data_IF_674217409341
#
_entry.id   IF_674217409341
#
_cell.length_a   1.000
_cell.length_b   1.000
_cell.length_c   1.000
_cell.angle_alpha   90.00
_cell.angle_beta   90.00
_cell.angle_gamma   90.00
#
_symmetry.space_group_name_H-M   'P 1'
#
loop_
_entity.id
_entity.type
_entity.pdbx_description
1 polymer ?
#
# COMPACT_ATOMS: atom_id res chain seq x y z
N UNK A 1 12.22 23.50 6.78
CA UNK A 1 11.04 24.33 7.54
C UNK A 1 10.31 23.28 7.39
N UNK A 2 8.81 23.00 8.10
CA UNK A 2 7.78 21.88 7.85
C UNK A 2 7.37 21.98 6.67
N UNK A 3 6.99 21.01 6.02
CA UNK A 3 6.16 20.81 4.51
C UNK A 3 5.01 20.24 4.92
N UNK A 4 4.02 21.26 3.95
CA UNK A 4 2.83 20.42 3.66
C UNK A 4 2.47 19.57 2.91
N UNK A 5 2.09 18.22 3.49
CA UNK A 5 1.98 16.67 3.18
C UNK A 5 0.36 15.99 3.14
N UNK A 6 -0.17 15.99 1.90
CA UNK A 6 -1.41 15.35 1.86
C UNK A 6 -1.31 13.99 1.39
N UNK A 7 -1.60 13.10 2.22
CA UNK A 7 -1.51 11.44 1.89
C UNK A 7 -3.34 11.25 1.77
N UNK A 8 -3.45 10.17 0.83
CA UNK A 8 -4.71 9.75 0.33
C UNK A 8 -4.59 8.43 0.29
N UNK A 9 -5.64 7.77 1.29
CA UNK A 9 -5.37 6.87 1.82
C UNK A 9 -4.79 6.50 3.02
N UNK A 10 -4.81 7.84 4.10
CA UNK A 10 -4.30 7.65 5.01
C UNK A 10 -4.79 6.52 6.15
N UNK A 11 -5.80 6.27 6.38
CA UNK A 11 -5.90 5.00 6.92
C UNK A 11 -5.97 4.04 6.92
N UNK A 12 -5.41 3.64 5.38
CA UNK A 12 -4.63 2.22 5.39
C UNK A 12 -3.07 1.87 6.03
N UNK A 13 -2.83 0.51 6.24
CA UNK A 13 -1.87 0.07 6.70
C UNK A 13 -0.32 0.97 6.22
N UNK A 14 -0.11 1.56 4.87
CA UNK A 14 0.84 1.99 4.40
C UNK A 14 0.63 3.77 5.07
N UNK A 15 -0.75 4.37 4.87
CA UNK A 15 -0.75 5.72 4.63
C UNK A 15 -0.71 6.19 6.44
N UNK A 16 -1.02 4.96 7.37
CA UNK A 16 -0.82 5.04 8.82
C UNK A 16 0.79 5.46 9.01
N UNK A 17 1.78 4.73 8.55
CA UNK A 17 2.90 4.97 8.66
C UNK A 17 3.52 5.92 8.42
N UNK A 18 3.54 6.31 6.94
CA UNK A 18 3.38 7.42 6.68
C UNK A 18 3.47 8.96 6.72
N UNK A 19 2.21 8.82 7.51
CA UNK A 19 1.68 9.78 8.39
C UNK A 19 2.11 10.03 9.88
N UNK A 20 2.52 9.03 10.75
CA UNK A 20 3.58 8.61 11.75
C UNK A 20 4.98 9.47 11.30
N UNK A 21 5.46 8.48 10.73
CA UNK A 21 6.83 8.82 10.28
C UNK A 21 7.06 10.96 9.85
N UNK A 22 6.33 11.26 8.88
CA UNK A 22 6.08 12.90 8.53
C UNK A 22 5.67 13.67 9.47
N UNK A 23 4.92 12.99 11.06
CA UNK A 23 4.56 13.71 11.84
C UNK A 23 5.69 13.55 12.93
N UNK A 24 6.60 12.50 12.62
CA UNK A 24 7.99 12.69 13.41
C UNK A 24 8.67 13.31 13.13
N UNK A 25 9.17 13.79 12.00
CA UNK A 25 9.89 14.73 11.13
C UNK A 25 9.71 16.38 11.33
N UNK A 26 8.26 16.65 12.34
CA UNK A 26 7.78 17.39 12.00
C UNK A 26 6.83 18.26 10.95
N UNK A 27 6.54 17.64 10.00
CA UNK A 27 6.36 17.85 8.68
C UNK A 27 4.44 18.28 9.42
N UNK A 28 3.77 18.34 8.50
CA UNK A 28 2.26 19.32 8.50
C UNK A 28 1.67 18.25 7.81
N UNK A 29 0.65 17.33 8.21
CA UNK A 29 -0.14 16.43 7.55
C UNK A 29 -1.05 16.45 7.43
N UNK A 30 -1.91 16.54 6.02
CA UNK A 30 -3.51 16.19 6.01
C UNK A 30 -3.25 14.84 5.52
N UNK A 31 -4.73 13.90 5.87
CA UNK A 31 -5.36 12.83 5.68
C UNK A 31 -6.58 12.19 5.23
N UNK A 32 -6.48 11.83 3.37
CA UNK A 32 -7.51 11.89 2.92
C UNK A 32 -7.87 10.23 3.29
N UNK A 33 -9.15 9.83 3.80
CA UNK A 33 -9.92 8.55 3.76
C UNK A 33 -10.95 8.16 3.04
N UNK A 34 -11.46 7.19 2.77
CA UNK A 34 -12.84 6.97 1.77
C UNK A 34 -13.51 6.19 3.17
N UNK A 35 -13.55 5.45 4.02
CA UNK A 35 -14.40 5.24 4.97
C UNK A 35 -14.60 5.83 6.55
N UNK A 36 -15.61 6.71 6.90
CA UNK A 36 -15.58 7.56 7.95
C UNK A 36 -15.10 6.46 8.75
N UNK A 37 -15.86 5.45 9.36
CA UNK A 37 -15.37 4.48 10.39
C UNK A 37 -13.58 4.47 10.13
N UNK A 38 -12.73 4.17 9.49
CA UNK A 38 -11.54 3.61 9.38
C UNK A 38 -10.73 4.99 9.81
N UNK A 39 -11.41 6.25 9.17
CA UNK A 39 -10.79 7.27 9.50
C UNK A 39 -10.63 7.72 11.00
N UNK A 40 -11.75 7.74 11.50
CA UNK A 40 -12.32 7.93 13.10
C UNK A 40 -11.83 6.86 13.85
N UNK A 41 -11.40 5.76 14.09
CA UNK A 41 -10.30 4.93 14.18
C UNK A 41 -8.48 5.58 14.20
N UNK A 42 -8.45 5.74 12.60
CA UNK A 42 -7.32 5.91 12.48
C UNK A 42 -6.97 7.53 13.33
N UNK A 43 -7.61 8.47 13.68
CA UNK A 43 -7.55 9.87 14.04
C UNK A 43 -7.26 9.39 15.40
N UNK A 44 -7.53 8.41 16.54
CA UNK A 44 -6.68 7.27 17.57
C UNK A 44 -5.54 7.26 17.40
N UNK A 45 -5.00 6.79 16.61
CA UNK A 45 -3.92 5.75 16.77
C UNK A 45 -2.59 6.81 15.93
N UNK A 46 -3.46 8.24 15.11
CA UNK A 46 -2.36 8.87 14.04
C UNK A 46 -2.04 10.32 15.47
N UNK A 47 -1.55 10.19 16.36
CA UNK A 47 -1.82 11.25 17.27
C UNK A 47 -0.10 11.28 17.33
N UNK A 48 0.61 12.33 17.00
CA UNK A 48 2.03 12.92 16.89
C UNK A 48 1.86 14.41 16.98
N UNK A 49 3.18 14.70 17.24
CA UNK A 49 3.68 16.54 17.59
C UNK A 49 2.60 16.82 17.33
N UNK A 50 1.95 16.93 15.43
CA UNK A 50 1.35 18.17 15.39
C UNK A 50 0.18 17.46 14.83
N UNK A 51 -1.24 17.88 15.24
CA UNK A 51 -2.66 17.27 14.73
C UNK A 51 -2.30 16.95 13.35
N UNK A 52 -2.79 15.72 12.96
CA UNK A 52 -3.57 15.48 11.53
C UNK A 52 -4.36 15.65 11.63
N UNK A 53 -4.82 16.74 10.26
CA UNK A 53 -6.09 16.98 10.01
C UNK A 53 -6.79 15.74 9.36
N UNK A 54 -7.81 15.32 9.45
CA UNK A 54 -8.45 14.39 8.42
C UNK A 54 -10.10 14.37 7.87
N UNK A 55 -10.15 13.95 6.37
CA UNK A 55 -10.91 14.38 5.71
C UNK A 55 -11.90 13.22 5.27
N UNK A 56 -12.27 13.11 5.11
CA UNK A 56 -13.45 11.60 4.44
C UNK A 56 -13.86 12.04 3.64
N UNK A 57 -13.08 11.33 1.87
CA UNK A 57 -13.80 11.68 0.38
C UNK A 57 -13.54 10.72 -0.35
N UNK A 58 -14.54 10.73 -1.31
CA UNK A 58 -14.63 9.78 -2.51
C UNK A 58 -13.59 10.34 -3.69
N UNK A 59 -12.18 10.31 -3.94
CA UNK A 59 -10.88 10.78 -4.74
C UNK A 59 -11.82 10.34 -6.74
N UNK A 60 -12.75 9.69 -7.01
CA UNK A 60 -13.36 9.77 -8.02
C UNK A 60 -14.59 10.72 -8.11
N UNK A 61 -15.04 11.01 -7.32
CA UNK A 61 -16.71 11.91 -7.47
C UNK A 61 -15.92 13.27 -6.28
N UNK A 62 -15.25 13.50 -5.47
CA UNK A 62 -15.41 14.51 -4.26
C UNK A 62 -14.29 15.61 -4.98
N UNK A 63 -13.90 15.70 -6.23
CA UNK A 63 -12.80 16.64 -6.90
C UNK A 63 -13.07 18.31 -6.31
N UNK A 64 -14.12 18.80 -6.43
CA UNK A 64 -13.95 20.29 -6.13
C UNK A 64 -13.87 20.26 -4.17
N UNK A 65 -14.01 19.06 -3.31
CA UNK A 65 -13.64 19.03 -2.39
C UNK A 65 -11.72 19.27 -1.95
N UNK A 66 -11.34 18.27 -2.81
CA UNK A 66 -9.81 18.08 -2.96
C UNK A 66 -9.34 19.03 -3.40
N UNK A 67 -9.59 19.63 -4.50
CA UNK A 67 -9.33 21.33 -4.53
C UNK A 67 -9.31 22.61 -3.57
N UNK A 68 -10.58 22.09 -2.94
CA UNK A 68 -10.42 23.11 -1.85
C UNK A 68 -9.20 22.63 -0.57
N UNK A 69 -9.06 21.69 -0.18
CA UNK A 69 -8.24 21.37 0.28
C UNK A 69 -6.77 21.37 0.55
N UNK A 70 -6.41 21.10 -1.02
CA UNK A 70 -4.58 21.59 -1.52
C UNK A 70 -4.42 22.88 -1.33
N UNK A 71 -5.73 23.87 -1.65
CA UNK A 71 -5.24 25.38 -0.97
C UNK A 71 -5.81 25.48 -0.10
N UNK A 72 -6.56 25.05 0.79
CA UNK A 72 -6.74 25.40 2.03
C UNK A 72 -5.52 25.40 3.03
N UNK A 73 -4.58 24.00 2.62
CA UNK A 73 -3.39 23.73 3.50
C UNK A 73 -2.36 23.75 2.78
N UNK A 74 -2.19 24.75 1.85
CA UNK A 74 -1.19 24.81 1.11
C UNK A 74 -0.04 24.01 1.24
N UNK A 75 -0.91 22.64 -0.01
CA UNK A 75 -0.11 21.62 0.15
C UNK A 75 0.97 21.45 -0.87
N UNK A 76 1.98 21.14 -0.49
CA UNK A 76 3.37 21.30 -1.25
C UNK A 76 3.57 19.42 -1.74
N UNK A 77 3.17 18.59 -0.93
CA UNK A 77 3.77 17.38 -1.40
C UNK A 77 2.40 16.58 -1.47
N UNK A 78 2.11 15.83 -2.47
CA UNK A 78 1.06 14.37 -2.44
C UNK A 78 1.24 13.20 -2.42
N UNK A 79 1.08 11.68 -1.43
CA UNK A 79 1.21 10.52 -1.11
C UNK A 79 0.06 10.71 -1.74
N UNK A 80 -0.14 9.47 -2.82
CA UNK A 80 -1.35 8.67 -3.53
C UNK A 80 -1.12 7.16 -3.26
N UNK A 81 -1.29 7.33 -1.74
CA UNK A 81 -1.72 5.63 -1.46
C UNK A 81 -3.22 4.97 -1.55
N UNK A 82 -4.23 5.87 -1.69
CA UNK A 82 -5.56 5.23 -1.55
C UNK A 82 -5.73 3.93 -3.25
N UNK A 83 -6.31 3.15 -2.50
CA UNK A 83 -6.45 2.39 -4.15
C UNK A 83 -7.21 1.12 -3.33
N UNK A 84 -7.71 0.31 -4.52
CA UNK A 84 -8.55 -0.73 -4.50
C UNK A 84 -8.08 -1.92 -4.43
N UNK A 85 -6.79 -2.34 -3.24
CA UNK A 85 -5.85 -3.02 -3.54
C UNK A 85 -6.05 -4.79 -3.50
N UNK A 86 -7.43 -5.47 -3.44
CA UNK A 86 -7.62 -6.70 -3.99
C UNK A 86 -7.89 -7.30 -4.66
N UNK A 87 -6.92 -7.88 -5.25
CA UNK A 87 -7.29 -8.66 -6.87
C UNK A 87 -8.00 -9.27 -6.69
N UNK A 88 -8.41 -10.27 -6.05
CA UNK A 88 -10.05 -10.91 -6.57
C UNK A 88 -11.02 -9.91 -6.39
N UNK A 89 -11.17 -8.86 -5.78
CA UNK A 89 -12.52 -7.71 -5.20
C UNK A 89 -11.97 -7.20 -6.62
N UNK A 90 -11.16 -6.76 -7.27
CA UNK A 90 -10.92 -6.29 -7.99
C UNK A 90 -11.24 -6.94 -9.46
N UNK A 91 -10.75 -8.06 -9.49
CA UNK A 91 -11.17 -8.51 -10.85
C UNK A 91 -12.95 -9.41 -10.92
N UNK A 92 -13.18 -9.49 -9.64
CA UNK A 92 -15.14 -9.34 -9.64
C UNK A 92 -15.31 -8.12 -10.28
N UNK A 93 -15.30 -6.93 -9.43
CA UNK A 93 -15.53 -5.65 -9.48
C UNK A 93 -14.57 -4.57 -10.50
N UNK A 94 -14.67 -4.64 -11.63
CA UNK A 94 -13.57 -4.14 -12.91
C UNK A 94 -14.07 -2.25 -12.96
N UNK A 95 -15.01 -2.14 -12.64
CA UNK A 95 -15.64 -0.76 -12.74
C UNK A 95 -15.02 -0.44 -11.76
N UNK A 96 -15.51 -0.64 -10.14
CA UNK A 96 -15.20 0.23 -9.21
C UNK A 96 -13.78 0.09 -8.92
N UNK A 97 -12.39 -1.17 -9.75
CA UNK A 97 -11.52 -0.86 -9.79
C UNK A 97 -10.58 0.17 -10.53
N UNK A 98 -11.67 0.10 -11.86
CA UNK A 98 -10.87 1.70 -12.72
C UNK A 98 -11.68 2.78 -11.87
N UNK A 99 -12.64 2.42 -11.55
CA UNK A 99 -13.26 4.19 -10.88
C UNK A 99 -12.16 4.56 -9.58
N UNK A 100 -12.12 4.11 -8.44
CA UNK A 100 -11.06 4.38 -7.54
C UNK A 100 -9.86 4.14 -8.51
N UNK A 101 -9.38 3.15 -8.97
CA UNK A 101 -7.81 3.42 -9.10
C UNK A 101 -6.90 4.21 -10.30
N UNK A 102 -8.33 4.49 -11.68
CA UNK A 102 -8.21 5.32 -12.59
C UNK A 102 -8.38 6.99 -12.56
N UNK A 103 -9.66 7.02 -12.00
CA UNK A 103 -10.86 8.15 -12.16
C UNK A 103 -9.97 8.77 -11.04
N UNK A 104 -10.07 8.14 -9.74
CA UNK A 104 -9.63 8.89 -8.57
C UNK A 104 -8.30 9.26 -8.61
N UNK A 105 -7.25 8.46 -9.30
CA UNK A 105 -5.97 8.79 -9.75
C UNK A 105 -6.12 9.88 -9.91
N UNK A 106 -6.49 10.07 -11.21
CA UNK A 106 -6.56 11.34 -12.16
C UNK A 106 -6.98 12.32 -11.82
N UNK A 107 -8.03 12.43 -11.09
CA UNK A 107 -8.66 13.67 -10.45
C UNK A 107 -7.50 14.00 -9.17
N UNK A 108 -6.86 12.92 -8.69
CA UNK A 108 -5.66 13.56 -7.56
C UNK A 108 -4.60 14.12 -8.28
N UNK A 109 -3.99 13.44 -9.70
CA UNK A 109 -2.97 14.09 -10.72
C UNK A 109 -3.45 15.48 -11.54
N UNK A 110 -4.53 15.75 -11.90
CA UNK A 110 -4.92 17.08 -12.36
C UNK A 110 -4.88 18.32 -11.25
N UNK A 111 -5.53 17.95 -9.91
CA UNK A 111 -5.76 18.95 -8.95
C UNK A 111 -4.47 19.24 -8.71
N UNK A 112 -3.48 18.18 -8.21
CA UNK A 112 -1.92 18.58 -7.75
C UNK A 112 -1.21 19.21 -8.78
N UNK A 113 -1.63 19.06 -10.20
CA UNK A 113 -0.56 20.06 -11.27
C UNK A 113 -1.39 20.96 -11.02
N UNK A 114 -2.44 21.26 -11.45
CA UNK A 114 -3.06 22.83 -11.48
C UNK A 114 -2.79 23.51 -9.90
N UNK A 115 -2.78 22.86 -8.97
CA UNK A 115 -2.03 23.73 -8.35
C UNK A 115 -0.90 24.17 -7.40
N UNK A 116 0.35 23.51 -8.49
CA UNK A 116 1.66 23.58 -8.49
C UNK A 116 1.97 23.21 -7.69
N UNK A 117 1.82 21.35 -7.17
CA UNK A 117 2.19 20.66 -6.50
C UNK A 117 3.45 20.11 -6.48
N UNK A 118 5.03 20.10 -5.37
CA UNK A 118 5.78 20.49 -5.94
C UNK A 118 6.35 18.62 -6.18
N UNK A 119 5.75 17.98 -5.67
CA UNK A 119 5.83 16.34 -6.49
C UNK A 119 4.33 15.43 -5.86
N UNK A 120 3.72 14.67 -6.59
CA UNK A 120 2.67 13.74 -6.64
C UNK A 120 3.39 12.22 -6.28
N UNK A 121 3.73 11.46 -5.49
CA UNK A 121 4.46 10.43 -5.36
C UNK A 121 2.74 9.21 -5.52
N UNK A 122 3.01 8.67 -6.77
CA UNK A 122 1.85 7.49 -6.61
C UNK A 122 2.66 6.25 -6.19
N UNK A 123 1.73 5.44 -5.18
CA UNK A 123 2.40 4.12 -4.72
C UNK A 123 1.60 3.28 -5.68
N UNK A 124 2.38 2.57 -5.99
CA UNK A 124 2.16 1.43 -6.74
C UNK A 124 2.72 -0.25 -6.89
N UNK A 125 2.63 -1.13 -7.51
CA UNK A 125 2.54 -2.90 -6.67
C UNK A 125 3.85 -3.32 -8.04
N UNK A 126 4.12 -4.15 -7.68
CA UNK A 126 4.70 -5.33 -8.37
C UNK A 126 4.23 -5.80 -9.38
N UNK A 127 2.51 -6.04 -9.02
CA UNK A 127 1.80 -5.93 -10.67
C UNK A 127 1.48 -5.55 -11.30
N UNK A 128 1.92 -4.18 -11.27
CA UNK A 128 1.78 -3.46 -12.52
C UNK A 128 2.78 -3.50 -14.03
N UNK A 129 3.52 -4.20 -13.70
CA UNK A 129 5.31 -4.37 -14.35
C UNK A 129 4.70 -5.36 -15.56
N UNK A 130 4.16 -6.17 -15.52
CA UNK A 130 3.29 -6.83 -16.70
C UNK A 130 1.71 -7.48 -16.44
N UNK A 131 1.21 -6.36 -16.15
CA UNK A 131 -0.08 -6.96 -15.67
C UNK A 131 -0.98 -7.86 -16.19
N UNK A 132 -1.55 -8.73 -15.59
CA UNK A 132 -2.18 -9.66 -15.69
C UNK A 132 -3.57 -10.09 -14.99
N UNK A 133 -3.93 -8.90 -14.11
CA UNK A 133 -5.48 -8.95 -13.49
C UNK A 133 -5.42 -7.67 -13.61
N UNK A 134 -7.13 -7.23 -13.25
CA UNK A 134 -7.48 -5.60 -13.20
C UNK A 134 -6.63 -4.91 -12.61
N UNK A 135 -6.09 -5.67 -11.41
CA UNK A 135 -5.53 -4.50 -9.85
C UNK A 135 -4.71 -3.79 -10.70
N UNK A 136 -3.04 -4.67 -11.17
CA UNK A 136 -2.50 -4.74 -12.01
C UNK A 136 -2.44 -3.17 -13.03
N UNK A 137 -3.25 -3.88 -13.80
CA UNK A 137 -3.48 -2.98 -14.87
C UNK A 137 -3.81 -1.25 -14.62
N UNK A 138 -5.02 -1.48 -13.40
CA UNK A 138 -5.61 -0.17 -13.25
C UNK A 138 -3.85 0.80 -12.67
N UNK A 139 -3.09 0.15 -12.22
CA UNK A 139 -1.88 0.73 -11.17
C UNK A 139 -1.01 0.68 -12.28
N UNK A 140 -1.36 0.08 -13.32
CA UNK A 140 -0.07 0.45 -14.39
C UNK A 140 -0.65 2.10 -14.90
N UNK A 141 -1.98 1.83 -15.61
CA UNK A 141 -2.15 3.08 -16.33
C UNK A 141 -2.07 4.43 -14.77
N UNK A 142 -2.13 4.14 -13.61
CA UNK A 142 -1.74 5.30 -13.10
C UNK A 142 -0.35 5.58 -13.18
N UNK A 143 0.51 4.49 -13.37
CA UNK A 143 2.08 4.76 -13.47
C UNK A 143 1.77 5.72 -14.55
N UNK A 144 1.59 5.63 -15.61
CA UNK A 144 1.48 6.28 -16.81
C UNK A 144 0.97 7.70 -16.86
N UNK A 145 -0.15 7.82 -16.05
CA UNK A 145 -0.38 9.34 -16.24
C UNK A 145 0.52 10.25 -14.73
N UNK A 146 0.96 9.80 -14.20
CA UNK A 146 1.70 10.32 -13.15
C UNK A 146 2.90 10.87 -13.96
N UNK A 147 3.55 9.50 -14.62
CA UNK A 147 4.95 9.63 -15.02
C UNK A 147 5.20 11.10 -16.06
N UNK A 148 3.92 10.61 -17.55
CA UNK A 148 3.51 11.87 -18.14
C UNK A 148 3.31 13.46 -17.77
N UNK A 149 3.51 13.52 -16.39
CA UNK A 149 3.48 14.56 -16.04
C UNK A 149 4.99 15.31 -15.10
N UNK A 150 5.56 13.91 -15.32
CA UNK A 150 6.98 14.35 -13.79
C UNK A 150 7.15 14.00 -12.41
N UNK A 151 5.99 13.27 -12.56
CA UNK A 151 5.28 12.62 -10.61
C UNK A 151 6.04 11.23 -11.00
N UNK A 152 6.28 11.07 -9.40
CA UNK A 152 6.85 10.43 -9.00
C UNK A 152 6.24 8.84 -9.07
N UNK A 153 6.71 7.70 -8.87
CA UNK A 153 6.29 6.24 -8.59
C UNK A 153 6.96 5.32 -7.69
N UNK A 154 6.68 5.09 -6.51
CA UNK A 154 6.77 4.18 -5.72
C UNK A 154 6.21 2.95 -5.96
N UNK A 155 7.09 1.64 -6.44
CA UNK A 155 6.40 0.54 -6.63
C UNK A 155 6.73 -0.45 -4.84
N UNK A 156 5.71 -1.05 -4.50
CA UNK A 156 6.34 -1.98 -3.42
C UNK A 156 5.83 -3.78 -3.69
N UNK A 157 5.76 -4.46 -3.08
CA UNK A 157 5.72 -5.48 -3.50
C UNK A 157 4.68 -5.89 -2.04
N UNK A 158 4.60 -7.23 -1.99
CA UNK A 158 3.77 -7.58 -0.24
C UNK A 158 4.13 -6.91 0.90
N UNK A 159 3.54 -6.71 1.81
CA UNK A 159 3.62 -5.65 3.18
C UNK A 159 3.46 -6.58 4.20
N UNK A 160 4.37 -7.08 5.03
CA UNK A 160 4.33 -8.38 6.08
C UNK A 160 3.37 -7.65 7.11
N UNK A 161 2.13 -8.44 7.34
CA UNK A 161 0.84 -7.65 8.34
C UNK A 161 0.20 -6.72 7.91
N UNK A 162 0.16 -6.35 6.32
CA UNK A 162 -1.08 -5.74 5.61
C UNK A 162 -2.59 -5.66 6.65
N UNK A 163 -2.97 -4.78 6.24
CA UNK A 163 -4.63 -4.90 6.32
C UNK A 163 -5.16 -6.47 5.01
N UNK A 164 -5.80 -7.52 5.40
CA UNK A 164 -6.79 -8.18 4.85
C UNK A 164 -5.50 -8.96 4.12
N UNK A 165 -3.96 -9.29 4.68
CA UNK A 165 -3.03 -9.87 4.02
C UNK A 165 -3.01 -11.49 4.11
N UNK A 166 -2.46 -12.62 4.21
CA UNK A 166 -2.44 -14.01 4.27
C UNK A 166 -2.11 -13.52 6.32
N UNK A 167 -0.93 -13.31 6.31
CA UNK A 167 -0.75 -13.11 8.31
C UNK A 167 -2.09 -12.59 8.83
N UNK A 168 -3.02 -11.44 8.45
CA UNK A 168 -4.11 -10.70 8.97
C UNK A 168 -4.78 -12.02 9.42
N UNK A 169 -5.02 -12.18 8.34
CA UNK A 169 -6.10 -13.84 8.36
C UNK A 169 -5.89 -14.72 9.00
N UNK A 170 -4.45 -14.76 9.07
CA UNK A 170 -4.18 -16.82 10.03
C UNK A 170 -4.42 -15.76 11.40
N UNK A 171 -3.83 -14.19 11.48
CA UNK A 171 -3.81 -13.82 13.01
C UNK A 171 -5.07 -14.02 13.76
N UNK A 172 -6.18 -13.55 13.01
CA UNK A 172 -7.57 -13.94 13.09
C UNK A 172 -8.14 -15.41 13.31
N UNK A 173 -7.55 -16.25 12.45
CA UNK A 173 -8.10 -17.81 12.50
C UNK A 173 -7.71 -18.11 14.69
N UNK A 174 -6.08 -18.06 14.47
CA UNK A 174 -5.27 -18.42 15.59
C UNK A 174 -5.62 -17.60 16.99
N UNK A 175 -6.37 -16.25 16.92
CA UNK A 175 -6.61 -15.81 18.25
C UNK A 175 -8.68 -16.21 18.38
N UNK A 176 -8.76 -16.63 17.39
CA UNK A 176 -10.23 -17.80 17.50
C UNK A 176 -10.31 -19.48 17.77
N UNK A 177 -8.50 -19.58 18.14
CA UNK A 177 -8.14 -21.03 18.42
C UNK A 177 -8.55 -22.40 17.12
N UNK A 178 -8.60 -21.14 15.64
CA UNK A 178 -8.45 -22.47 15.10
C UNK A 178 -7.30 -22.45 14.39
N UNK A 179 -7.33 -23.65 13.29
CA UNK A 179 -6.40 -23.90 12.79
C UNK A 179 -6.05 -22.78 11.13
N UNK A 180 -5.01 -22.17 11.15
CA UNK A 180 -4.67 -21.39 9.99
C UNK A 180 -4.79 -22.21 8.39
N UNK A 181 -5.28 -21.47 7.14
CA UNK A 181 -5.69 -21.72 6.20
C UNK A 181 -4.35 -21.78 5.43
N UNK A 182 -3.97 -22.87 4.60
CA UNK A 182 -2.78 -22.55 3.78
C UNK A 182 -3.43 -23.30 2.58
N UNK A 183 -2.64 -22.48 1.57
CA UNK A 183 -3.08 -23.44 0.12
C UNK A 183 -1.91 -24.51 -0.16
N UNK A 184 -2.73 -25.70 -0.25
CA UNK A 184 -2.24 -26.84 -1.29
C UNK A 184 -1.28 -26.63 -1.57
N UNK A 185 -1.48 -25.93 -2.55
CA UNK A 185 0.05 -25.42 -3.96
C UNK A 185 0.34 -24.20 -3.47
N UNK A 186 2.10 -24.36 -2.73
CA UNK A 186 2.82 -23.87 -2.44
C UNK A 186 3.14 -22.37 -3.30
N UNK A 187 3.08 -21.28 -2.81
CA UNK A 187 3.29 -20.18 -3.74
C UNK A 187 4.27 -19.29 -2.95
N UNK A 188 4.83 -18.32 -4.32
CA UNK A 188 6.33 -17.68 -3.36
C UNK A 188 5.81 -16.31 -3.52
N UNK A 189 6.11 -15.56 -2.88
CA UNK A 189 6.09 -14.45 -2.83
C UNK A 189 7.00 -13.21 -1.95
N UNK A 190 6.76 -11.65 -2.23
CA UNK A 190 7.75 -10.80 -2.42
C UNK A 190 7.63 -10.22 -1.36
N UNK A 191 8.28 -9.91 -0.14
CA UNK A 191 8.00 -9.29 0.97
C UNK A 191 8.84 -8.33 1.02
N UNK A 192 8.06 -6.90 1.63
CA UNK A 192 9.04 -5.94 2.30
C UNK A 192 8.44 -5.07 3.78
N UNK A 193 9.44 -5.10 4.81
CA UNK A 193 8.74 -4.57 5.80
C UNK A 193 8.48 -3.01 5.30
N UNK A 194 7.30 -2.63 6.09
CA UNK A 194 6.72 -1.28 5.74
C UNK A 194 7.46 0.06 6.12
N UNK A 195 8.10 -0.05 7.09
CA UNK A 195 8.89 0.79 7.15
C UNK A 195 10.14 1.57 6.40
N UNK A 196 10.47 0.77 5.98
CA UNK A 196 11.47 0.41 5.02
C UNK A 196 10.63 0.83 3.47
N UNK A 197 9.70 0.73 3.36
CA UNK A 197 8.95 1.17 2.08
C UNK A 197 8.14 2.30 2.21
N UNK A 198 7.81 2.73 3.56
CA UNK A 198 7.66 4.22 3.66
C UNK A 198 9.23 5.22 3.64
N UNK A 199 10.26 4.70 4.12
CA UNK A 199 11.58 5.45 4.36
C UNK A 199 11.72 5.54 2.93
N UNK A 200 11.44 4.85 1.80
CA UNK A 200 11.85 5.03 0.48
C UNK A 200 10.74 5.71 -0.07
N UNK A 201 9.81 5.65 0.23
CA UNK A 201 8.45 7.31 -0.20
C UNK A 201 9.32 8.36 0.37
N UNK A 202 9.24 8.39 1.50
CA UNK A 202 9.51 9.72 2.29
C UNK A 202 11.35 10.17 1.45
N UNK A 203 11.91 9.55 0.94
CA UNK A 203 13.41 9.64 0.53
C UNK A 203 13.51 10.73 -0.86
N UNK A 204 12.03 9.53 -1.56
CA UNK A 204 11.39 10.12 -3.15
C UNK A 204 10.68 11.72 -2.97
N UNK A 205 10.64 12.09 -2.14
CA UNK A 205 10.10 13.07 -2.01
C UNK A 205 10.64 14.73 -3.10
N UNK A 206 11.71 14.26 -2.89
CA UNK A 206 12.35 15.12 -3.80
C UNK A 206 12.65 15.18 -5.07
N UNK A 207 12.65 13.67 -5.66
CA UNK A 207 12.70 13.47 -7.10
C UNK A 207 12.01 13.38 -7.81
N UNK A 208 11.39 13.82 -8.96
CA UNK A 208 10.60 13.65 -9.80
C UNK A 208 10.81 12.98 -10.82
N UNK A 209 9.60 12.77 -11.80
CA UNK A 209 9.46 11.92 -13.05
C UNK A 209 10.35 10.40 -12.70
N UNK A 210 10.25 9.38 -11.89
CA UNK A 210 11.10 8.62 -11.44
C UNK A 210 10.71 7.64 -10.95
N UNK A 211 11.00 6.29 -11.38
CA UNK A 211 10.13 4.93 -10.71
C UNK A 211 11.47 4.22 -9.52
N UNK A 212 10.75 4.46 -8.59
CA UNK A 212 11.93 3.99 -7.11
C UNK A 212 10.70 2.16 -6.83
N UNK A 213 12.07 1.50 -6.20
CA UNK A 213 11.42 0.19 -5.73
C UNK A 213 12.56 0.25 -5.40
N UNK A 214 11.96 -0.69 -3.79
CA UNK A 214 12.35 -1.40 -2.46
C UNK A 214 14.35 -1.81 -2.82
N UNK A 215 14.98 -1.42 -2.45
CA UNK A 215 16.50 -2.16 -1.95
C UNK A 215 16.78 -3.45 -2.67
N UNK A 216 16.17 -3.91 -1.33
CA UNK A 216 15.69 -5.39 -0.91
C UNK A 216 14.06 -5.99 -0.53
N UNK A 217 13.86 -6.92 -0.85
CA UNK A 217 12.72 -8.20 -0.79
C UNK A 217 12.93 -9.49 -0.36
N UNK A 218 12.39 -10.00 0.17
CA UNK A 218 12.52 -11.19 1.11
C UNK A 218 11.51 -11.78 0.22
N UNK A 219 12.05 -13.05 -0.33
CA UNK A 219 11.28 -14.42 -1.23
C UNK A 219 10.73 -15.56 -0.28
N UNK A 220 9.99 -15.67 0.56
CA UNK A 220 9.01 -16.52 1.18
C UNK A 220 7.90 -17.05 0.07
N UNK A 221 8.07 -18.53 0.56
CA UNK A 221 7.42 -19.53 0.39
C UNK A 221 6.16 -19.09 1.20
N UNK A 222 4.60 -19.26 0.95
CA UNK A 222 4.10 -19.36 1.74
C UNK A 222 3.82 -20.56 2.88
N UNK A 223 4.50 -21.44 2.61
CA UNK A 223 4.51 -23.04 3.11
C UNK A 223 5.15 -22.61 4.42
N UNK A 224 6.48 -22.02 4.34
CA UNK A 224 7.52 -21.42 5.27
C UNK A 224 7.30 -20.15 6.01
N UNK A 225 6.42 -19.93 5.22
CA UNK A 225 5.64 -18.77 6.41
C UNK A 225 4.67 -19.16 6.94
N UNK A 226 3.98 -20.17 6.89
CA UNK A 226 2.32 -20.90 7.92
C UNK A 226 3.59 -21.45 8.91
N UNK A 227 4.22 -22.55 8.26
CA UNK A 227 5.05 -22.58 9.35
C UNK A 227 5.75 -22.10 10.65
N UNK A 228 6.56 -20.63 10.34
CA UNK A 228 7.44 -19.96 11.00
C UNK A 228 6.08 -19.22 11.67
N UNK A 229 5.04 -18.84 11.28
CA UNK A 229 3.90 -18.68 11.89
C UNK A 229 2.96 -19.57 13.10
N UNK A 230 3.15 -20.63 12.81
CA UNK A 230 2.22 -21.80 13.50
C UNK A 230 3.61 -21.77 14.72
N UNK A 231 4.82 -21.82 14.91
CA UNK A 231 6.04 -21.99 15.81
C UNK A 231 5.44 -20.06 16.84
N UNK A 232 6.03 -19.34 15.51
CA UNK A 232 5.96 -18.22 16.52
C UNK A 232 4.26 -17.69 17.63
N UNK A 233 3.15 -18.42 17.14
CA UNK A 233 1.59 -18.22 17.55
C UNK A 233 1.26 -19.45 18.69
N UNK A 234 2.31 -20.60 18.28
CA UNK A 234 1.59 -22.12 18.75
C UNK A 234 0.29 -22.20 18.55
N UNK A 235 -0.33 -22.20 16.94
CA UNK A 235 -1.00 -22.82 16.20
C UNK A 235 -1.08 -23.95 15.04
N UNK A 236 -1.98 -24.85 14.88
CA UNK A 236 -1.61 -25.23 13.64
C UNK A 236 -1.91 -24.46 12.27
N UNK A 237 -1.47 -25.68 11.14
CA UNK A 237 -2.17 -25.21 9.89
C UNK A 237 -2.90 -26.10 9.01
N UNK A 238 -4.03 -25.89 8.37
CA UNK A 238 -4.61 -26.43 7.51
C UNK A 238 -4.67 -26.50 5.90
N UNK A 239 -4.31 -27.62 5.32
CA UNK A 239 -3.76 -27.27 3.50
C UNK A 239 -5.30 -27.14 2.83
N UNK A 240 -5.66 -26.40 1.89
CA UNK A 240 -6.92 -26.39 1.94
C UNK A 240 -6.52 -26.05 0.50
N UNK A 241 -7.45 -26.60 -0.80
CA UNK A 241 -7.31 -26.66 -2.33
C UNK A 241 -7.39 -24.73 -2.49
N UNK A 242 -6.84 -23.94 -3.30
CA UNK A 242 -7.84 -22.90 -3.68
C UNK A 242 -8.67 -22.87 -4.64
N UNK A 243 -9.90 -21.71 -3.87
CA UNK A 243 -10.42 -21.45 -4.67
C UNK A 243 -10.72 -21.21 -6.28
N UNK A 244 -9.78 -21.01 -7.01
CA UNK A 244 -9.29 -20.35 -8.31
C UNK A 244 -7.72 -20.74 -8.44
N UNK A 245 -7.68 -21.61 -9.91
CA UNK A 245 -6.02 -21.68 -10.35
C UNK A 245 -5.39 -19.82 -10.98
N UNK A 246 -6.50 -18.94 -10.94
CA UNK A 246 -5.71 -17.73 -11.20
C UNK A 246 -4.71 -16.91 -10.47
N UNK A 247 -4.55 -17.42 -9.47
CA UNK A 247 -3.13 -16.83 -8.78
C UNK A 247 -1.60 -17.45 -9.27
N UNK A 248 -0.38 -16.24 -9.78
CA UNK A 248 0.31 -16.98 -10.30
C UNK A 248 1.20 -17.79 -9.30
N UNK A 249 1.83 -18.55 -9.48
CA UNK A 249 2.62 -19.45 -8.47
C UNK A 249 4.03 -18.60 -8.04
N UNK A 250 4.70 -17.68 -8.41
CA UNK A 250 5.13 -16.72 -8.14
C UNK A 250 5.10 -15.29 -8.97
N UNK A 251 5.47 -14.47 -8.21
CA UNK A 251 4.95 -12.62 -8.56
C UNK A 251 6.19 -12.56 -9.42
N UNK A 252 6.35 -11.88 -10.38
CA UNK A 252 7.53 -10.93 -11.20
C UNK A 252 8.13 -9.46 -10.56
N UNK A 253 8.93 -9.44 -9.76
CA UNK A 253 9.95 -8.00 -9.43
C UNK A 253 10.62 -7.75 -10.25
N UNK A 254 10.78 -6.00 -9.95
CA UNK A 254 11.91 -5.72 -10.85
C UNK A 254 13.24 -6.06 -10.39
N UNK A 255 14.20 -5.92 -11.60
CA UNK A 255 15.37 -6.61 -11.37
C UNK A 255 16.61 -6.00 -10.67
N UNK A 256 16.17 -4.54 -10.24
CA UNK A 256 16.84 -3.57 -9.32
C UNK A 256 17.07 -4.06 -7.72
N UNK A 257 15.57 -4.69 -7.57
CA UNK A 257 15.50 -5.14 -6.24
C UNK A 257 16.40 -6.08 -5.51
N UNK A 258 16.68 -6.20 -4.13
CA UNK A 258 17.87 -7.41 -4.09
C UNK A 258 16.77 -8.36 -3.30
N UNK A 259 16.86 -9.49 -3.45
CA UNK A 259 16.19 -10.56 -3.17
C UNK A 259 17.08 -11.51 -2.21
N UNK A 260 16.43 -11.24 -1.28
CA UNK A 260 16.85 -12.32 -0.28
C UNK A 260 15.95 -14.31 0.21
N UNK A 261 16.17 -14.77 -0.05
CA UNK A 261 15.47 -16.12 0.03
C UNK A 261 15.28 -16.57 1.91
N UNK A 262 14.51 -16.26 2.26
CA UNK A 262 14.26 -16.41 3.61
C UNK A 262 13.67 -17.80 3.80
N UNK A 263 14.95 -18.13 4.81
CA UNK A 263 14.73 -20.15 5.56
C UNK A 263 13.40 -19.32 6.53
N UNK A 264 13.03 -20.52 7.47
CA UNK A 264 11.51 -20.66 8.56
C UNK A 264 12.64 -19.73 9.81
N UNK A 265 13.62 -19.67 10.01
CA UNK A 265 14.29 -18.92 11.18
C UNK A 265 14.33 -17.67 11.12
N UNK A 266 14.57 -17.26 9.95
CA UNK A 266 14.69 -15.99 9.37
C UNK A 266 13.29 -15.59 9.41
N UNK A 267 11.99 -15.95 8.68
CA UNK A 267 10.74 -15.46 8.99
C UNK A 267 10.29 -15.61 10.37
N UNK A 268 10.35 -16.19 11.34
CA UNK A 268 10.38 -16.05 12.44
C UNK A 268 10.86 -15.02 12.90
N UNK A 269 11.94 -14.42 12.60
CA UNK A 269 12.70 -12.61 13.49
C UNK A 269 12.01 -11.51 12.55
N UNK A 270 11.80 -11.85 11.46
CA UNK A 270 10.38 -10.95 10.63
C UNK A 270 8.61 -11.05 11.43
N UNK A 271 8.56 -11.77 11.70
CA UNK A 271 7.27 -11.77 12.64
C UNK A 271 7.36 -11.63 14.07
N UNK A 272 8.17 -11.44 14.68
CA UNK A 272 8.85 -11.03 15.91
C UNK A 272 8.52 -9.31 16.41
#
# INVERSE_FOLDING_TARGET
MARNVLITGVSGFLGRELAKQLSVCGDNVVGIGHSEKRSHEASFTLVGPNSIQLYCLDLSHDRNQLDHIIKKHDIEYVIHAAAMKHVGLSQENPYRAVEVNVIGSKNVLDISYSNGVKNLIGISTDKAINPSCVYGSTKHLMEKMFLEKDYTICRGVNFLFSDGSVLDIWKGQAAEGKPITVNKNDTIRFFVHIKDFADLVLKSMNRNGETFVPSLCYKISLHDLAEAFCEVNSCSSEYIYPASDAEKLVEEIPDEIKVVSADVEMIKDLLR
#
